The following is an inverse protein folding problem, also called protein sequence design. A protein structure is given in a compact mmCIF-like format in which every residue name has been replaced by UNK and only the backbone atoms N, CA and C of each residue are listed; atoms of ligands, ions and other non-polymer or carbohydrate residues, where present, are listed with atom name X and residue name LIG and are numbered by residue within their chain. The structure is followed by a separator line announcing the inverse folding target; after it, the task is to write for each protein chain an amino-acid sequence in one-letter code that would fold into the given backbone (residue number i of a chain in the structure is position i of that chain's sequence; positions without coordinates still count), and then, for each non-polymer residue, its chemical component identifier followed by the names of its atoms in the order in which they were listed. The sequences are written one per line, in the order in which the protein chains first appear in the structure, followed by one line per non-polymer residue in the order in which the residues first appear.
data_IF_101289699683
#
_entry.id   IF_101289699683
#
_cell.length_a   1.000
_cell.length_b   1.000
_cell.length_c   1.000
_cell.angle_alpha   90.00
_cell.angle_beta   90.00
_cell.angle_gamma   90.00
#
_symmetry.space_group_name_H-M   'P 1'
#
loop_
_entity.id
_entity.type
_entity.pdbx_description
1 polymer ?
#
# COMPACT_ATOMS: atom_id res chain seq x y z
N UNK A 1 26.84 0.80 11.54
CA UNK A 1 26.06 -0.19 10.74
C UNK A 1 25.24 -0.06 9.92
N UNK A 2 24.87 -0.01 8.56
CA UNK A 2 23.92 0.28 7.94
C UNK A 2 23.26 -0.91 8.00
N UNK A 3 22.26 -1.68 8.42
CA UNK A 3 21.37 -2.34 8.02
C UNK A 3 20.71 -2.04 7.37
N UNK A 4 21.30 -3.12 5.92
CA UNK A 4 20.26 -3.18 4.47
C UNK A 4 18.90 -3.81 4.54
N UNK A 5 17.75 -3.14 5.03
CA UNK A 5 16.67 -3.31 4.90
C UNK A 5 16.37 -4.15 4.00
N UNK A 6 16.40 -5.43 3.70
CA UNK A 6 15.46 -6.25 2.45
C UNK A 6 14.53 -5.24 2.16
N UNK A 7 14.43 -5.24 0.94
CA UNK A 7 13.51 -4.77 0.02
C UNK A 7 12.20 -5.73 -0.10
N UNK A 8 10.81 -4.96 -0.08
CA UNK A 8 9.47 -5.95 0.29
C UNK A 8 9.96 -6.98 -1.39
N UNK A 9 9.90 -8.13 -0.92
CA UNK A 9 9.52 -8.95 -1.93
C UNK A 9 8.75 -8.82 -3.27
N UNK A 10 8.16 -7.98 -2.85
CA UNK A 10 7.01 -7.44 -3.91
C UNK A 10 7.73 -6.33 -5.22
N UNK A 11 8.85 -6.41 -5.24
CA UNK A 11 10.08 -5.42 -6.03
C UNK A 11 10.38 -6.78 -6.51
N UNK A 12 10.79 -7.92 -6.12
CA UNK A 12 11.77 -8.66 -7.03
C UNK A 12 10.96 -9.82 -7.97
N UNK A 13 9.73 -9.57 -8.16
CA UNK A 13 8.68 -10.52 -8.84
C UNK A 13 9.29 -9.69 -10.85
N UNK A 14 10.39 -9.43 -11.13
CA UNK A 14 10.81 -8.79 -11.88
C UNK A 14 11.24 -7.64 -12.92
N UNK A 15 10.54 -6.92 -11.89
CA UNK A 15 10.81 -5.35 -12.07
C UNK A 15 12.32 -4.82 -11.67
N UNK A 16 12.76 -3.76 -12.43
CA UNK A 16 14.40 -3.45 -12.69
C UNK A 16 14.27 -2.52 -11.82
N UNK A 17 14.76 -2.18 -10.51
CA UNK A 17 15.32 -0.57 -9.86
C UNK A 17 15.54 0.37 -10.49
N UNK A 18 15.10 1.49 -10.30
CA UNK A 18 15.43 2.41 -11.30
C UNK A 18 16.31 3.77 -10.16
N UNK A 19 15.57 3.77 -9.01
CA UNK A 19 15.88 4.34 -7.86
C UNK A 19 15.23 3.87 -6.40
N UNK A 20 15.87 4.25 -5.51
CA UNK A 20 15.34 4.31 -3.99
C UNK A 20 15.84 4.77 -3.14
N UNK A 21 14.71 6.04 -2.36
CA UNK A 21 15.31 7.21 -1.29
C UNK A 21 14.51 6.98 -0.11
N UNK A 22 14.66 7.16 0.72
CA UNK A 22 14.08 7.20 2.26
C UNK A 22 13.98 8.37 3.02
N UNK A 23 13.41 8.44 3.98
CA UNK A 23 13.02 9.73 4.49
C UNK A 23 12.63 9.42 5.84
N UNK A 24 13.47 9.74 7.10
CA UNK A 24 13.10 9.52 8.68
C UNK A 24 12.05 10.66 8.88
N UNK A 25 11.11 9.96 9.66
CA UNK A 25 10.19 11.52 10.17
C UNK A 25 10.37 11.06 11.66
N UNK A 26 10.22 12.23 12.04
CA UNK A 26 9.96 12.14 13.80
C UNK A 26 7.90 12.89 14.05
N UNK A 27 7.51 12.15 14.95
CA UNK A 27 6.31 11.58 15.01
C UNK A 27 5.17 13.20 15.47
N UNK A 28 5.81 14.14 13.77
CA UNK A 28 5.64 15.39 14.62
C UNK A 28 3.61 15.96 13.83
N UNK A 29 2.94 16.94 14.16
CA UNK A 29 1.62 16.48 13.18
C UNK A 29 2.08 17.25 11.72
N UNK A 30 2.83 17.83 11.28
CA UNK A 30 3.56 17.62 9.89
C UNK A 30 3.56 16.74 9.05
N UNK A 31 4.02 15.54 9.81
CA UNK A 31 4.31 14.24 9.19
C UNK A 31 3.74 13.80 7.85
N UNK A 32 2.66 13.48 7.81
CA UNK A 32 1.82 13.24 7.17
C UNK A 32 2.06 14.26 5.19
N UNK A 33 2.23 15.40 5.50
CA UNK A 33 2.33 16.04 4.67
C UNK A 33 4.01 16.54 3.89
N UNK A 34 4.88 16.10 5.10
CA UNK A 34 6.75 15.93 4.80
C UNK A 34 6.45 14.47 4.41
N UNK A 35 5.60 13.68 4.19
CA UNK A 35 6.05 12.26 3.77
C UNK A 35 4.99 12.37 2.07
N UNK A 36 3.82 13.13 2.19
CA UNK A 36 3.97 13.36 0.76
C UNK A 36 4.58 14.01 -0.16
N UNK A 37 5.29 15.34 0.44
CA UNK A 37 5.82 16.08 -0.29
C UNK A 37 7.46 15.23 -0.62
N UNK A 38 7.68 14.41 -0.03
CA UNK A 38 9.16 13.84 -0.12
C UNK A 38 9.06 12.23 -1.45
N UNK A 39 7.61 11.88 -1.51
CA UNK A 39 6.71 10.74 -2.19
C UNK A 39 6.36 11.80 -3.63
N UNK A 40 6.16 12.33 -3.55
CA UNK A 40 5.71 13.45 -4.73
C UNK A 40 7.21 13.94 -5.54
N UNK A 41 7.76 14.40 -4.94
CA UNK A 41 9.28 14.96 -5.39
C UNK A 41 10.20 13.60 -5.65
N UNK A 42 9.97 12.74 -5.66
CA UNK A 42 10.70 10.92 -6.03
C UNK A 42 9.99 10.49 -7.11
N UNK A 43 9.13 10.35 -6.85
CA UNK A 43 8.08 9.45 -8.06
C UNK A 43 8.10 10.03 -9.52
N UNK A 44 8.52 8.96 -10.05
CA UNK A 44 8.32 8.69 -11.73
C UNK A 44 7.12 10.03 -12.08
N UNK A 45 7.65 9.89 -13.27
CA UNK A 45 6.06 10.67 -14.14
C UNK A 45 5.01 9.95 -14.01
N UNK A 46 4.03 9.65 -13.65
CA UNK A 46 2.73 8.91 -13.30
C UNK A 46 1.39 9.80 -13.98
N UNK A 47 0.59 9.16 -15.00
CA UNK A 47 -0.94 9.42 -15.05
C UNK A 47 -1.28 9.96 -14.33
N UNK A 48 -2.57 11.41 -14.09
CA UNK A 48 -2.83 12.04 -13.13
C UNK A 48 -3.82 11.08 -12.24
N UNK A 49 -4.55 9.97 -12.58
CA UNK A 49 -5.25 9.68 -11.55
C UNK A 49 -4.13 8.43 -10.82
N UNK A 50 -3.71 7.91 -11.47
CA UNK A 50 -2.24 6.92 -10.84
C UNK A 50 -1.20 7.80 -9.68
N UNK A 51 -0.83 9.15 -9.80
CA UNK A 51 -0.58 10.23 -9.28
C UNK A 51 -1.25 10.44 -7.91
N UNK A 52 -2.60 10.50 -8.15
CA UNK A 52 -3.72 11.18 -7.05
C UNK A 52 -3.94 9.75 -6.54
N UNK A 53 -3.65 8.41 -6.59
CA UNK A 53 -3.60 6.88 -5.63
C UNK A 53 -2.30 6.82 -5.11
N UNK A 54 -1.56 7.11 -5.74
CA UNK A 54 -0.01 7.27 -4.76
C UNK A 54 -0.12 8.02 -3.74
N UNK A 55 -0.53 9.61 -3.68
CA UNK A 55 -0.57 10.84 -2.86
C UNK A 55 -1.80 10.05 -1.55
N UNK A 56 -2.94 9.62 -2.39
CA UNK A 56 -4.14 8.86 -0.89
C UNK A 56 -3.30 8.25 -0.17
N UNK A 57 -2.72 7.15 -0.92
CA UNK A 57 -2.17 5.75 -0.19
C UNK A 57 -1.03 5.78 0.71
N UNK A 58 -0.14 6.98 0.31
CA UNK A 58 0.88 7.53 1.15
C UNK A 58 0.27 7.68 2.54
N UNK A 59 -0.52 8.80 2.16
CA UNK A 59 -1.36 9.35 3.16
C UNK A 59 -1.94 8.36 4.30
N UNK A 60 -2.42 8.04 3.75
CA UNK A 60 -3.73 6.54 4.36
C UNK A 60 -2.40 5.80 5.38
N UNK A 61 -0.92 4.95 4.97
CA UNK A 61 -0.42 4.41 5.23
C UNK A 61 0.93 5.01 6.50
N UNK A 62 0.52 6.43 6.31
CA UNK A 62 1.49 7.44 6.98
C UNK A 62 0.32 7.97 8.12
N UNK A 63 -0.45 8.47 8.40
CA UNK A 63 -1.43 8.47 9.03
C UNK A 63 -1.85 7.14 9.97
N UNK A 64 -1.91 5.70 9.78
CA UNK A 64 -1.56 4.52 10.14
C UNK A 64 -0.64 4.08 11.28
N UNK A 65 0.67 4.71 10.74
CA UNK A 65 2.02 4.21 11.40
C UNK A 65 1.64 5.59 12.12
N UNK A 66 1.30 6.99 11.98
CA UNK A 66 1.35 7.84 13.38
C UNK A 66 0.48 7.78 14.57
N UNK A 67 -0.97 6.85 14.02
CA UNK A 67 -2.17 6.48 14.99
C UNK A 67 -1.71 5.97 15.72
N UNK A 68 -0.52 4.65 15.20
CA UNK A 68 -0.35 3.50 16.15
C UNK A 68 1.08 3.33 16.87
N UNK A 69 1.98 4.12 16.26
CA UNK A 69 3.61 4.62 16.64
C UNK A 69 3.54 5.73 17.27
N UNK A 70 4.55 5.21 18.80
CA UNK A 70 5.04 6.65 19.33
C UNK A 70 6.46 6.78 19.07
N UNK A 71 6.85 6.20 18.21
CA UNK A 71 7.95 6.31 17.63
C UNK A 71 8.18 6.81 16.02
N UNK A 72 9.66 7.35 15.76
CA UNK A 72 9.96 7.46 14.82
C UNK A 72 9.40 6.36 13.49
N UNK A 73 9.12 7.21 12.34
CA UNK A 73 8.61 6.41 10.44
C UNK A 73 9.87 6.46 9.87
N UNK A 74 9.89 5.58 9.04
CA UNK A 74 10.70 6.02 8.04
C UNK A 74 9.82 5.52 6.87
N UNK A 75 9.49 6.47 5.97
CA UNK A 75 9.25 6.19 4.47
C UNK A 75 10.14 6.05 3.45
N UNK A 76 9.57 5.45 2.67
CA UNK A 76 10.33 4.77 1.11
C UNK A 76 10.04 5.07 0.07
N UNK A 77 10.69 4.91 -1.04
CA UNK A 77 9.64 5.20 -2.70
C UNK A 77 10.91 4.32 -3.20
N UNK A 78 10.14 3.74 -4.09
CA UNK A 78 11.33 2.81 -4.90
C UNK A 78 10.34 2.39 -6.24
N UNK A 79 11.17 3.35 -7.17
CA UNK A 79 10.64 3.41 -8.48
C UNK A 79 11.39 2.42 -9.28
N UNK A 80 10.41 1.37 -10.04
CA UNK A 80 10.98 0.07 -11.11
C UNK A 80 10.56 0.76 -11.81
N UNK A 81 11.10 -0.05 -13.04
CA UNK A 81 10.82 0.27 -14.39
C UNK A 81 9.04 0.42 -14.74
N UNK A 82 8.47 -0.90 -14.05
CA UNK A 82 6.75 -0.66 -14.32
C UNK A 82 6.34 -0.42 -13.05
N UNK A 83 6.74 -0.52 -11.99
CA UNK A 83 5.65 -0.04 -11.42
C UNK A 83 6.96 1.48 -10.18
N UNK A 84 5.83 1.60 -8.97
CA UNK A 84 6.32 2.27 -7.88
C UNK A 84 5.83 1.72 -6.41
N UNK A 85 6.73 1.43 -5.22
CA UNK A 85 6.90 0.54 -4.16
C UNK A 85 6.96 2.08 -3.28
N UNK A 86 5.62 2.25 -2.70
CA UNK A 86 5.75 3.18 -0.86
C UNK A 86 5.96 2.27 0.28
N UNK A 87 6.89 1.92 1.26
CA UNK A 87 6.95 1.74 2.32
C UNK A 87 7.07 2.54 3.46
N UNK A 88 6.43 2.79 4.60
CA UNK A 88 6.15 2.94 5.72
C UNK A 88 6.66 1.76 6.94
N UNK A 89 7.68 1.73 7.47
CA UNK A 89 8.12 1.24 8.69
C UNK A 89 8.24 1.75 10.22
N UNK A 90 7.81 1.68 10.81
CA UNK A 90 7.57 1.88 12.09
C UNK A 90 8.55 0.87 13.14
N UNK A 91 8.89 1.77 14.08
CA UNK A 91 9.57 0.61 15.21
C UNK A 91 8.78 -0.16 16.37
N UNK A 92 7.47 0.48 16.41
CA UNK A 92 6.94 0.10 17.67
C UNK A 92 6.37 -1.48 17.56
N UNK A 93 7.00 -1.70 18.76
CA UNK A 93 6.87 -3.39 19.26
C UNK A 93 5.71 -3.64 20.03
N UNK A 94 5.03 -2.79 20.45
CA UNK A 94 3.38 -2.67 20.80
C UNK A 94 2.67 -4.15 19.85
N UNK A 95 2.65 -5.19 20.07
CA UNK A 95 1.96 -6.30 19.83
C UNK A 95 0.58 -6.26 19.98
N UNK A 96 -0.25 -5.38 19.52
CA UNK A 96 -1.80 -6.07 19.72
C UNK A 96 -2.31 -7.21 18.84
N UNK A 97 -1.42 -8.09 19.32
CA UNK A 97 -1.13 -9.62 19.03
C UNK A 97 -2.93 -10.24 18.63
N UNK A 98 -4.00 -9.69 19.48
CA UNK A 98 -5.18 -10.06 19.69
C UNK A 98 -5.88 -9.41 18.81
N UNK A 99 -6.23 -8.24 18.07
CA UNK A 99 -7.05 -8.32 16.87
C UNK A 99 -6.76 -8.59 15.45
N UNK A 100 -7.56 -9.00 14.64
CA UNK A 100 -7.33 -8.78 13.22
C UNK A 100 -7.23 -7.54 12.49
N UNK A 101 -6.32 -7.78 11.73
CA UNK A 101 -5.73 -5.94 11.13
C UNK A 101 -7.42 -5.02 10.71
N UNK A 102 -7.46 -6.47 9.98
CA UNK A 102 -9.45 -5.67 9.63
C UNK A 102 -10.26 -4.94 10.61
N UNK A 103 -10.06 -5.00 12.36
CA UNK A 103 -10.94 -4.51 12.76
C UNK A 103 -10.61 -3.66 13.51
N UNK A 104 -9.43 -2.67 13.50
CA UNK A 104 -9.12 -2.10 14.49
C UNK A 104 -9.82 -0.66 13.53
N UNK A 105 -10.35 -0.17 14.89
CA UNK A 105 -10.74 1.51 14.65
C UNK A 105 -9.77 2.63 14.04
N UNK A 106 -10.60 2.85 12.51
CA UNK A 106 -9.49 3.62 11.58
C UNK A 106 -9.04 2.61 9.80
N UNK A 107 -10.29 1.72 10.07
CA UNK A 107 -9.76 0.58 9.14
C UNK A 107 -9.96 0.75 7.51
N UNK A 108 -10.43 1.86 7.30
CA UNK A 108 -11.19 2.40 5.88
C UNK A 108 -9.93 2.76 5.31
N UNK A 109 -8.94 3.25 5.51
CA UNK A 109 -7.41 3.46 4.75
C UNK A 109 -6.76 2.25 4.15
N UNK A 110 -7.05 1.13 5.16
CA UNK A 110 -6.26 0.02 4.32
C UNK A 110 -6.81 -0.63 3.60
N UNK A 111 -8.25 -0.53 3.86
CA UNK A 111 -9.57 -0.96 2.79
C UNK A 111 -9.19 -0.39 1.64
N UNK A 112 -9.18 0.53 1.75
CA UNK A 112 -8.95 1.18 0.59
C UNK A 112 -7.29 1.39 0.02
N UNK A 113 -6.63 1.27 0.28
CA UNK A 113 -4.66 0.64 0.33
C UNK A 113 -4.77 -1.01 -0.78
N UNK A 114 -6.22 -1.92 0.08
CA UNK A 114 -6.46 -2.89 -0.54
C UNK A 114 -7.03 -3.16 -2.00
N UNK A 115 -7.67 -2.27 -2.18
CA UNK A 115 -8.47 -2.06 -3.37
C UNK A 115 -8.04 -1.13 -4.23
N UNK A 116 -7.18 -0.22 -4.16
CA UNK A 116 -6.30 0.81 -5.03
C UNK A 116 -5.16 0.54 -5.48
N UNK A 117 -4.43 -0.56 -4.43
CA UNK A 117 -3.03 -0.91 -5.34
C UNK A 117 -2.85 -2.45 -6.26
N UNK A 118 -2.12 -1.93 -6.64
CA UNK A 118 -1.66 -3.47 -7.18
C UNK A 118 -1.64 -4.50 -6.01
N UNK A 119 -0.83 -4.42 -5.26
CA UNK A 119 -0.18 -5.24 -4.06
C UNK A 119 -0.13 -4.52 -2.97
N UNK A 120 -0.61 -5.27 -2.02
CA UNK A 120 -0.24 -4.48 -0.60
C UNK A 120 0.01 -5.44 0.68
N UNK A 121 0.81 -5.29 1.38
CA UNK A 121 1.07 -5.70 2.67
C UNK A 121 1.82 -4.95 3.85
N UNK A 122 1.57 -5.68 5.16
CA UNK A 122 2.21 -5.36 6.14
C UNK A 122 3.18 -6.72 6.95
N UNK A 123 4.12 -6.51 6.57
CA UNK A 123 5.39 -7.34 7.78
C UNK A 123 5.95 -6.77 8.81
N UNK A 124 5.68 -8.20 9.97
CA UNK A 124 6.33 -7.45 11.10
C UNK A 124 7.08 -8.41 11.52
N UNK A 125 8.64 -7.49 11.80
CA UNK A 125 9.93 -7.50 11.98
C UNK A 125 9.76 -8.22 13.38
N UNK A 126 10.29 -9.19 13.84
CA UNK A 126 10.36 -9.61 15.48
C UNK A 126 11.45 -8.44 16.18
N UNK A 127 11.59 -7.86 16.83
CA UNK A 127 12.40 -6.88 17.40
C UNK A 127 12.68 -5.83 16.90
N UNK A 128 12.13 -5.60 15.41
CA UNK A 128 12.22 -4.32 14.54
C UNK A 128 11.15 -3.20 14.50
N UNK A 129 9.68 -3.77 14.78
CA UNK A 129 8.59 -3.04 14.46
C UNK A 129 7.82 -4.18 13.01
N UNK A 130 7.37 -2.93 12.35
CA UNK A 130 6.08 -3.39 10.75
C UNK A 130 6.49 -2.50 10.28
N UNK A 131 6.31 -3.22 9.02
CA UNK A 131 6.02 -2.26 7.28
C UNK A 131 5.10 -2.58 6.81
N UNK A 132 4.36 -1.66 6.79
CA UNK A 132 3.23 -1.01 5.68
C UNK A 132 3.81 -1.22 4.15
N UNK A 133 3.38 -1.54 3.33
CA UNK A 133 3.82 -0.81 1.85
C UNK A 133 2.55 -1.83 1.06
N UNK A 134 2.52 -0.26 -0.39
CA UNK A 134 1.88 -0.61 -1.13
C UNK A 134 2.27 -0.31 -2.43
N UNK A 135 2.36 -1.50 -3.61
CA UNK A 135 2.65 -1.18 -5.17
C UNK A 135 1.82 -0.65 -6.13
N UNK A 136 2.24 -0.07 -6.97
CA UNK A 136 1.06 0.84 -8.01
C UNK A 136 1.85 0.35 -9.40
N UNK A 137 1.30 0.25 -10.48
CA UNK A 137 1.40 -0.02 -11.92
C UNK A 137 1.95 1.68 -12.44
N UNK A 138 3.21 1.85 -13.12
CA UNK A 138 3.48 3.37 -13.38
C UNK A 138 2.49 3.10 -14.87
N UNK A 139 1.71 2.25 -15.38
CA UNK A 139 0.92 2.40 -16.73
C UNK A 139 -0.50 2.20 -15.86
N UNK A 140 -1.28 3.04 -15.92
CA UNK A 140 -2.48 3.07 -15.68
C UNK A 140 -3.51 1.50 -16.33
N UNK A 141 -3.17 0.50 -15.52
CA UNK A 141 -4.11 -0.45 -15.56
C UNK A 141 -4.97 -0.14 -14.59
N UNK A 142 -6.04 0.37 -15.59
CA UNK A 142 -7.67 0.14 -14.95
C UNK A 142 -7.90 -1.35 -14.27
N UNK A 143 -8.01 -1.18 -12.91
CA UNK A 143 -8.08 -2.43 -12.05
C UNK A 143 -9.76 -2.47 -12.24
N UNK A 144 -10.09 -3.52 -13.51
CA UNK A 144 -11.08 -3.68 -13.42
C UNK A 144 -11.71 -4.65 -12.32
N UNK A 145 -12.17 -3.97 -11.90
CA UNK A 145 -13.23 -4.91 -10.91
C UNK A 145 -13.29 -6.08 -11.08
N UNK A 146 -13.74 -7.09 -10.33
CA UNK A 146 -13.27 -9.11 -10.36
C UNK A 146 -15.23 -9.10 -10.85
N UNK A 147 -15.23 -9.43 -11.72
CA UNK A 147 -16.65 -9.16 -12.63
C UNK A 147 -17.37 -9.98 -11.73
N UNK A 148 -18.85 -9.12 -12.35
CA UNK A 148 -19.76 -10.12 -11.59
C UNK A 148 -19.97 -11.05 -12.62
N UNK A 149 -19.76 -12.49 -11.69
CA UNK A 149 -20.23 -13.60 -12.19
C UNK A 149 -21.94 -13.74 -12.89
N UNK A 150 -21.84 -13.93 -13.98
CA UNK A 150 -23.18 -13.88 -14.75
C UNK A 150 -24.00 -15.52 -13.96
N UNK A 151 -25.25 -15.08 -12.97
CA UNK A 151 -25.80 -16.22 -12.68
C UNK A 151 -26.62 -16.60 -14.09
N UNK A 152 -26.17 -18.29 -14.30
CA UNK A 152 -26.74 -18.75 -14.92
C UNK A 152 -28.15 -19.10 -14.44
N UNK A 153 -29.68 -18.49 -14.49
CA UNK A 153 -30.51 -18.90 -14.79
C UNK A 153 -30.65 -20.38 -15.18
N UNK A 154 -31.07 -21.22 -14.76
CA UNK A 154 -31.67 -22.70 -15.47
C UNK A 154 -32.72 -22.63 -15.46
N UNK A 155 -33.37 -21.72 -16.03
CA UNK A 155 -35.33 -22.41 -16.03
C UNK A 155 -35.66 -21.79 -17.60
N UNK A 156 -35.80 -22.55 -18.72
CA UNK A 156 -36.05 -22.78 -19.83
C UNK A 156 -36.56 -23.88 -19.62
N UNK A 157 -38.63 -23.45 -19.15
CA UNK A 157 -39.34 -25.04 -19.23
C UNK A 157 -39.74 -24.78 -20.16
N UNK A 158 -39.78 -25.62 -21.41
CA UNK A 158 -40.15 -25.55 -22.79
C UNK A 158 -41.92 -26.21 -22.43
N UNK A 159 -42.82 -25.28 -22.82
CA UNK A 159 -44.15 -25.66 -23.06
C UNK A 159 -44.34 -26.76 -24.17
N UNK A 160 -44.86 -27.60 -23.77
CA UNK A 160 -45.57 -28.73 -24.67
C UNK A 160 -46.80 -28.35 -25.19
N UNK A 161 -47.16 -28.48 -26.12
CA UNK A 161 -48.85 -28.27 -26.80
C UNK A 161 -49.19 -29.60 -27.05
N UNK A 162 -50.12 -30.03 -26.19
CA UNK A 162 -51.18 -30.98 -27.07
C UNK A 162 -52.83 -30.76 -27.41
#
# INVERSE_FOLDING_TARGET
MSCQRVLPIALVSGDTVQSSHHLHLDPVPRLVSQARAFVREHAPPLPEDTADVLMLLTSELVTNAVLHARTSIEVGITVGQTSVLVTVHDEDLTRDEQRPYAQREGGWGLGLVRELAEESAMELHPGDGKTAWFRLLRTGGSTAAPGSARRNDPHGMGAVQA
#
